data_IF_585889593701
#
_entry.id   IF_585889593701
#
_cell.length_a   1.000
_cell.length_b   1.000
_cell.length_c   1.000
_cell.angle_alpha   90.00
_cell.angle_beta   90.00
_cell.angle_gamma   90.00
#
_symmetry.space_group_name_H-M   'P 1'
#
loop_
_entity.id
_entity.type
_entity.pdbx_description
1 polymer ?
#
# COMPACT_ATOMS: atom_id res chain seq x y z
N UNK A 1 27.15 -20.91 -47.65
CA UNK A 1 27.50 -21.46 -46.79
C UNK A 1 28.04 -21.05 -45.20
N UNK A 2 27.66 -19.99 -44.74
CA UNK A 2 27.78 -18.47 -44.09
C UNK A 2 27.07 -18.21 -42.62
N UNK A 3 25.51 -19.05 -42.88
CA UNK A 3 24.54 -18.78 -41.78
C UNK A 3 24.17 -19.52 -40.94
N UNK A 4 25.23 -20.56 -41.01
CA UNK A 4 25.02 -21.76 -39.90
C UNK A 4 26.34 -21.31 -39.08
N UNK A 5 27.39 -20.86 -39.29
CA UNK A 5 28.45 -20.14 -37.94
C UNK A 5 28.05 -19.73 -36.94
N UNK A 6 27.55 -18.23 -37.61
CA UNK A 6 26.69 -17.31 -37.06
C UNK A 6 25.89 -18.13 -35.83
N UNK A 7 24.73 -19.10 -36.35
CA UNK A 7 23.32 -19.51 -35.29
C UNK A 7 24.11 -20.70 -34.36
N UNK A 8 25.22 -21.03 -34.92
CA UNK A 8 26.12 -21.98 -33.80
C UNK A 8 27.15 -21.02 -32.71
N UNK A 9 27.56 -20.09 -33.29
CA UNK A 9 28.06 -18.99 -32.44
C UNK A 9 27.00 -18.51 -31.65
N UNK A 10 25.87 -17.94 -31.71
CA UNK A 10 24.93 -17.22 -31.41
C UNK A 10 24.84 -17.79 -29.72
N UNK A 11 24.22 -19.68 -30.60
CA UNK A 11 23.97 -20.84 -29.19
C UNK A 11 25.02 -20.98 -28.37
N UNK A 12 26.53 -20.42 -28.57
CA UNK A 12 27.11 -21.41 -27.74
C UNK A 12 27.69 -19.92 -26.77
N UNK A 13 27.41 -18.80 -27.64
CA UNK A 13 27.50 -17.41 -27.07
C UNK A 13 26.33 -17.43 -25.38
N UNK A 14 24.92 -17.99 -26.05
CA UNK A 14 23.82 -17.90 -24.89
C UNK A 14 24.36 -19.09 -24.04
N UNK A 15 24.72 -20.25 -24.43
CA UNK A 15 25.41 -21.20 -23.43
C UNK A 15 26.17 -21.14 -22.37
N UNK A 16 27.29 -20.11 -22.85
CA UNK A 16 28.61 -19.50 -21.73
C UNK A 16 27.73 -17.87 -21.12
N UNK A 17 27.01 -17.59 -21.45
CA UNK A 17 26.76 -16.78 -20.93
C UNK A 17 25.93 -17.05 -19.96
N UNK A 18 24.98 -18.27 -19.98
CA UNK A 18 24.38 -18.76 -19.01
C UNK A 18 25.38 -19.02 -17.76
N UNK A 19 26.55 -19.47 -18.47
CA UNK A 19 27.81 -20.14 -17.40
C UNK A 19 28.30 -19.11 -17.03
N UNK A 20 28.60 -17.69 -17.59
CA UNK A 20 29.50 -16.69 -17.01
C UNK A 20 29.13 -15.33 -16.71
N UNK A 21 27.56 -15.68 -16.34
CA UNK A 21 26.66 -14.89 -15.60
C UNK A 21 26.61 -16.03 -14.76
N UNK A 22 26.98 -15.87 -13.63
CA UNK A 22 26.33 -16.71 -12.39
C UNK A 22 25.43 -15.85 -12.05
N UNK A 23 24.20 -16.31 -12.22
CA UNK A 23 22.69 -16.14 -11.76
C UNK A 23 22.90 -14.82 -10.96
N UNK A 24 22.51 -13.97 -11.72
CA UNK A 24 22.92 -12.57 -10.54
C UNK A 24 21.63 -12.62 -9.38
N UNK A 25 22.39 -13.79 -8.73
CA UNK A 25 21.99 -13.78 -6.90
C UNK A 25 21.88 -11.98 -6.78
N UNK A 26 21.29 -11.47 -6.89
CA UNK A 26 21.36 -9.91 -6.09
C UNK A 26 22.81 -10.06 -5.30
N UNK A 27 23.37 -9.08 -5.48
CA UNK A 27 24.58 -8.72 -3.98
C UNK A 27 23.88 -8.23 -3.14
N UNK A 28 22.95 -7.67 -3.95
CA UNK A 28 21.61 -6.85 -2.52
C UNK A 28 21.34 -7.32 -1.96
N UNK A 29 21.21 -7.86 -0.58
CA UNK A 29 20.17 -8.13 0.54
C UNK A 29 19.06 -7.67 0.00
N UNK A 30 17.93 -9.07 -0.34
CA UNK A 30 16.65 -8.02 -0.23
C UNK A 30 15.53 -9.62 0.33
N UNK A 31 14.11 -9.11 0.81
CA UNK A 31 12.79 -9.42 0.89
C UNK A 31 12.04 -9.31 0.26
N UNK A 32 10.66 -9.54 -0.04
CA UNK A 32 9.87 -9.16 -0.30
C UNK A 32 8.85 -8.89 0.66
N UNK A 33 8.24 -7.75 1.16
CA UNK A 33 7.42 -7.11 1.86
C UNK A 33 6.35 -6.45 0.96
N UNK A 34 5.55 -6.42 2.00
CA UNK A 34 4.18 -5.77 1.39
C UNK A 34 2.92 -7.10 1.83
N UNK A 35 1.76 -7.25 1.30
CA UNK A 35 0.36 -8.01 1.35
C UNK A 35 1.08 -9.42 1.67
N UNK A 36 -0.37 -9.34 2.16
CA UNK A 36 -0.20 -11.25 2.79
C UNK A 36 -0.96 -12.10 1.77
N UNK A 37 -0.06 -12.09 0.75
CA UNK A 37 -0.72 -12.67 -0.30
C UNK A 37 -1.12 -14.42 -0.13
N UNK A 38 -0.28 -15.09 0.72
CA UNK A 38 -0.33 -16.78 0.64
C UNK A 38 -1.64 -16.73 2.04
N UNK A 39 -2.44 -15.81 2.92
CA UNK A 39 -3.38 -16.11 3.23
C UNK A 39 -4.36 -16.15 2.57
N UNK A 40 -4.28 -14.46 1.79
CA UNK A 40 -5.26 -14.33 0.49
C UNK A 40 -5.69 -15.33 -0.70
N UNK A 41 -4.43 -16.05 -1.01
CA UNK A 41 -4.66 -17.82 -1.48
C UNK A 41 -5.28 -18.49 -0.57
N UNK A 42 -5.47 -18.66 0.43
CA UNK A 42 -6.05 -19.62 0.72
C UNK A 42 -7.58 -19.57 0.53
N UNK A 43 -8.29 -18.39 -0.24
CA UNK A 43 -9.51 -18.31 -0.55
C UNK A 43 -9.96 -19.06 -1.97
N UNK A 44 -9.39 -19.22 -2.61
CA UNK A 44 -9.07 -20.25 -4.02
C UNK A 44 -8.87 -21.89 -3.36
N UNK A 45 -8.36 -22.02 -2.23
CA UNK A 45 -8.16 -23.39 -1.95
C UNK A 45 -9.09 -24.13 -1.02
N UNK A 46 -9.66 -23.04 -0.44
CA UNK A 46 -10.66 -23.75 0.25
C UNK A 46 -10.48 -23.85 1.65
N UNK A 47 -9.20 -23.80 2.33
CA UNK A 47 -8.55 -24.08 3.33
C UNK A 47 -9.30 -23.10 4.68
N UNK A 48 -10.06 -22.59 4.58
CA UNK A 48 -10.35 -22.12 6.05
C UNK A 48 -11.15 -22.85 6.92
N UNK A 49 -11.02 -23.21 8.28
CA UNK A 49 -11.74 -23.83 9.17
C UNK A 49 -13.15 -23.14 9.06
N UNK A 50 -14.22 -23.86 9.74
CA UNK A 50 -15.45 -23.60 9.98
C UNK A 50 -15.13 -22.51 11.20
N UNK A 51 -15.88 -21.03 10.79
CA UNK A 51 -15.87 -19.89 12.18
C UNK A 51 -16.37 -20.87 13.49
N UNK A 52 -15.35 -20.03 14.50
CA UNK A 52 -15.96 -20.85 15.70
C UNK A 52 -17.07 -19.64 16.60
N UNK A 53 -16.80 -18.54 16.26
CA UNK A 53 -17.91 -17.38 16.82
C UNK A 53 -18.24 -16.88 15.36
N UNK A 54 -19.08 -16.13 16.03
CA UNK A 54 -20.14 -15.11 14.71
C UNK A 54 -20.57 -13.88 16.01
N UNK A 55 -20.22 -12.40 14.92
CA UNK A 55 -20.45 -11.77 15.51
C UNK A 55 -21.28 -10.70 14.43
N UNK A 56 -22.36 -9.88 14.94
CA UNK A 56 -23.30 -9.15 14.10
C UNK A 56 -22.92 -7.88 14.20
N UNK A 57 -22.44 -7.10 13.33
CA UNK A 57 -22.28 -5.75 13.32
C UNK A 57 -23.05 -5.34 11.88
N UNK A 58 -23.75 -4.14 12.28
CA UNK A 58 -24.60 -3.22 11.53
C UNK A 58 -23.81 -2.85 10.24
N UNK A 59 -22.59 -2.65 10.36
CA UNK A 59 -21.90 -2.42 8.85
C UNK A 59 -20.48 -3.37 9.22
N UNK A 60 -19.98 -3.67 8.41
CA UNK A 60 -18.76 -4.57 8.51
C UNK A 60 -18.31 -3.80 6.89
N UNK A 61 -16.35 -3.03 7.62
CA UNK A 61 -15.76 -2.40 6.10
C UNK A 61 -14.58 -4.06 6.12
N UNK A 62 -14.11 -4.29 4.92
CA UNK A 62 -13.34 -5.35 4.09
C UNK A 62 -12.34 -4.48 4.04
N UNK A 63 -11.06 -4.43 4.61
CA UNK A 63 -9.46 -4.02 4.08
C UNK A 63 -9.69 -2.27 5.39
N UNK A 64 -8.51 -2.27 5.77
CA UNK A 64 -7.88 -0.95 6.55
C UNK A 64 -7.37 -0.10 5.59
N UNK A 65 -7.18 -0.01 4.43
CA UNK A 65 -6.68 0.17 3.71
C UNK A 65 -7.01 2.28 3.63
N UNK A 66 -6.70 3.09 3.13
CA UNK A 66 -7.07 4.69 2.67
C UNK A 66 -8.50 4.25 2.97
N UNK A 67 -9.33 3.54 1.98
CA UNK A 67 -10.90 3.85 1.58
C UNK A 67 -11.45 3.59 2.66
N UNK A 68 -11.17 2.04 3.02
CA UNK A 68 -11.35 1.56 4.37
C UNK A 68 -12.01 2.50 5.45
N UNK A 69 -10.65 3.04 6.04
CA UNK A 69 -10.18 3.95 6.97
C UNK A 69 -11.52 5.43 6.85
N UNK A 70 -11.04 6.18 5.43
CA UNK A 70 -11.76 6.94 5.35
C UNK A 70 -13.62 6.84 5.27
N UNK A 71 -13.85 5.65 5.08
CA UNK A 71 -15.19 5.48 5.37
C UNK A 71 -15.66 5.06 6.73
N UNK A 72 -14.75 4.62 7.40
CA UNK A 72 -15.09 4.60 8.88
C UNK A 72 -14.56 5.64 9.67
N UNK A 73 -13.90 6.40 8.96
CA UNK A 73 -14.23 7.84 9.86
C UNK A 73 -15.57 8.78 9.36
N UNK A 74 -15.83 8.53 7.92
CA UNK A 74 -16.82 9.28 8.15
C UNK A 74 -18.17 8.60 8.65
N UNK A 75 -18.44 7.11 8.82
CA UNK A 75 -19.25 6.47 9.76
C UNK A 75 -18.95 7.17 11.43
N UNK A 76 -18.01 7.05 11.57
CA UNK A 76 -17.56 8.34 13.12
C UNK A 76 -17.98 9.63 13.17
N UNK A 77 -17.80 10.12 11.87
CA UNK A 77 -18.47 12.09 11.92
C UNK A 77 -19.97 11.98 11.98
N UNK A 78 -20.54 10.77 11.48
CA UNK A 78 -22.10 10.89 11.51
C UNK A 78 -22.57 10.17 12.59
N UNK A 79 -21.35 10.03 13.81
CA UNK A 79 -22.50 9.40 15.04
C UNK A 79 -22.89 7.67 15.10
N UNK A 80 -22.36 7.12 13.76
CA UNK A 80 -22.66 5.96 13.49
C UNK A 80 -21.05 4.93 13.99
N UNK A 81 -21.93 3.84 15.42
CA UNK A 81 -20.74 3.39 15.85
C UNK A 81 -20.67 2.28 15.55
N UNK A 82 -22.12 1.18 15.19
CA UNK A 82 -21.79 -0.24 15.35
C UNK A 82 -21.33 -0.66 13.56
N UNK A 83 -20.04 -0.06 13.71
CA UNK A 83 -19.33 -0.58 12.22
C UNK A 83 -17.63 -1.23 13.31
N UNK A 84 -17.36 -2.05 12.30
CA UNK A 84 -16.04 -2.84 12.51
C UNK A 84 -15.40 -2.72 10.93
N UNK A 85 -13.81 -2.54 11.13
CA UNK A 85 -12.89 -2.95 9.85
C UNK A 85 -12.33 -3.79 10.10
N UNK A 86 -12.50 -4.88 9.12
CA UNK A 86 -11.29 -6.08 8.95
C UNK A 86 -10.17 -5.58 8.33
N UNK A 87 -8.75 -5.88 8.89
CA UNK A 87 -7.71 -5.94 7.75
C UNK A 87 -7.26 -7.37 7.96
N UNK A 88 -6.38 -7.47 7.31
CA UNK A 88 -5.96 -8.93 7.07
C UNK A 88 -4.26 -8.59 7.55
N UNK A 89 -3.94 -7.43 7.43
CA UNK A 89 -2.61 -7.62 7.63
C UNK A 89 -2.44 -7.06 9.28
N UNK A 90 -1.05 -7.00 9.82
CA UNK A 90 -0.93 -6.67 11.73
C UNK A 90 -1.10 -5.24 11.68
N UNK A 91 -1.94 -4.75 10.66
CA UNK A 91 -1.39 -2.79 10.37
C UNK A 91 -2.29 -2.41 9.39
N UNK A 92 -2.94 -1.31 10.12
CA UNK A 92 -3.91 -0.69 8.75
C UNK A 92 -2.95 0.32 7.76
N UNK A 93 -3.45 0.61 6.78
CA UNK A 93 -2.58 1.58 5.73
C UNK A 93 -2.73 0.91 4.33
N UNK A 94 -2.37 -0.01 4.01
CA UNK A 94 -2.44 -0.72 3.04
C UNK A 94 -1.26 -0.14 1.61
N UNK A 95 -1.37 0.50 1.02
CA UNK A 95 -1.09 1.41 0.35
C UNK A 95 0.12 2.43 1.00
N UNK A 96 -0.72 3.18 1.54
CA UNK A 96 -0.32 3.89 2.64
C UNK A 96 0.50 4.17 3.75
N UNK A 97 0.63 2.80 4.03
CA UNK A 97 1.75 2.09 5.00
C UNK A 97 3.00 2.57 4.95
N UNK A 98 3.81 3.02 6.18
CA UNK A 98 5.09 3.01 6.16
C UNK A 98 5.96 2.36 7.23
N UNK A 99 7.28 2.78 6.71
CA UNK A 99 8.38 1.58 7.62
C UNK A 99 9.35 2.81 8.04
N UNK A 100 10.30 2.24 9.12
CA UNK A 100 11.45 3.25 9.46
C UNK A 100 12.52 2.79 10.07
N UNK A 101 13.76 2.90 9.49
CA UNK A 101 14.96 2.33 9.99
C UNK A 101 15.70 3.48 10.94
N UNK A 102 16.88 2.93 10.94
CA UNK A 102 17.92 3.64 11.80
C UNK A 102 18.18 5.63 11.37
N UNK A 103 18.21 5.03 10.23
CA UNK A 103 18.71 6.77 8.97
C UNK A 103 17.28 7.10 9.01
N UNK A 104 16.12 6.82 8.10
CA UNK A 104 14.93 6.99 8.02
C UNK A 104 13.57 6.74 8.14
N UNK A 105 12.56 7.58 8.04
CA UNK A 105 10.90 7.00 7.68
C UNK A 105 11.11 6.71 6.03
N UNK A 106 10.05 5.84 5.70
CA UNK A 106 9.95 5.56 4.35
C UNK A 106 8.68 5.30 3.85
N UNK A 107 7.68 5.52 2.78
CA UNK A 107 6.61 4.80 2.49
C UNK A 107 6.73 3.58 1.77
N UNK A 108 6.44 2.62 1.88
CA UNK A 108 5.96 1.36 0.98
C UNK A 108 5.48 1.83 -0.12
N UNK A 109 4.54 2.72 -0.89
CA UNK A 109 3.89 2.36 -1.88
C UNK A 109 3.80 4.28 -2.07
N UNK A 110 2.35 4.52 -1.74
CA UNK A 110 1.87 5.97 -2.18
C UNK A 110 2.77 7.18 -0.93
N UNK A 111 3.44 7.82 -1.44
CA UNK A 111 4.61 8.40 -1.01
C UNK A 111 4.81 10.06 -1.31
N UNK A 112 3.39 10.72 -1.87
CA UNK A 112 2.89 12.09 -1.92
C UNK A 112 1.64 12.32 -1.93
N UNK A 113 1.13 12.88 -1.42
CA UNK A 113 -0.51 13.25 -1.78
C UNK A 113 -0.66 14.37 -2.42
N UNK A 114 -1.67 15.09 -3.81
CA UNK A 114 -1.21 15.85 -3.86
C UNK A 114 -2.18 17.32 -3.39
N UNK A 115 -1.83 18.27 -3.64
CA UNK A 115 -2.65 18.98 -2.49
C UNK A 115 -4.49 19.13 -3.20
N UNK A 116 -5.16 19.26 -2.66
CA UNK A 116 -6.49 18.93 -2.68
C UNK A 116 -7.05 19.77 -3.40
N UNK A 117 -8.16 19.99 -4.29
CA UNK A 117 -8.81 20.91 -4.70
C UNK A 117 -9.58 21.62 -3.85
N UNK A 118 -9.93 22.89 -3.98
CA UNK A 118 -10.88 23.73 -3.01
C UNK A 118 -12.18 23.37 -2.93
N UNK A 119 -12.34 22.13 -4.10
CA UNK A 119 -14.53 21.71 -4.07
C UNK A 119 -14.06 20.48 -3.06
N UNK A 120 -12.35 19.99 -1.91
CA UNK A 120 -12.20 18.66 -1.51
C UNK A 120 -13.03 18.80 0.08
N UNK A 121 -13.79 18.97 0.19
CA UNK A 121 -14.43 19.76 1.28
C UNK A 121 -14.06 18.59 2.69
N UNK A 122 -14.35 17.33 2.27
CA UNK A 122 -14.05 16.36 2.95
C UNK A 122 -12.16 15.95 3.35
N UNK A 123 -11.58 16.01 2.21
CA UNK A 123 -10.26 16.47 2.63
C UNK A 123 -9.53 16.82 3.72
N UNK A 124 -9.99 18.60 3.19
CA UNK A 124 -9.84 19.60 4.43
C UNK A 124 -9.90 19.58 5.23
N UNK A 125 -11.10 18.49 5.60
CA UNK A 125 -11.80 18.31 6.80
C UNK A 125 -10.84 17.29 7.27
N UNK A 126 -10.27 16.28 6.80
CA UNK A 126 -9.58 14.90 7.22
C UNK A 126 -7.86 15.88 7.41
N UNK A 127 -7.60 16.45 6.58
CA UNK A 127 -6.48 17.88 6.61
C UNK A 127 -6.39 18.49 8.32
N UNK A 128 -7.23 19.14 8.38
CA UNK A 128 -7.40 19.52 9.54
C UNK A 128 -7.78 18.87 10.59
N UNK A 129 -7.73 17.68 11.07
CA UNK A 129 -8.03 17.28 12.12
C UNK A 129 -6.49 16.22 12.13
N UNK A 130 -5.94 15.96 10.97
CA UNK A 130 -4.60 15.23 11.15
C UNK A 130 -3.47 16.56 10.91
N UNK A 131 -4.11 17.99 11.20
CA UNK A 131 -3.05 19.12 11.42
C UNK A 131 -2.03 19.09 10.39
N UNK A 132 -2.69 18.85 9.33
CA UNK A 132 -1.77 19.21 7.98
C UNK A 132 -2.33 20.45 7.21
N UNK A 133 -3.23 20.93 7.41
CA UNK A 133 -4.08 22.36 7.61
C UNK A 133 -3.93 22.67 8.74
N UNK A 134 -3.19 23.99 8.48
CA UNK A 134 -2.81 24.40 10.00
C UNK A 134 -3.89 25.79 10.02
N UNK A 135 -4.10 26.68 9.46
CA UNK A 135 -5.26 27.82 8.92
C UNK A 135 -5.53 28.11 7.55
N UNK A 136 -6.49 29.06 7.68
CA UNK A 136 -6.84 29.44 6.54
C UNK A 136 -6.41 30.60 6.36
N UNK A 137 -6.24 30.97 5.08
CA UNK A 137 -5.59 32.94 4.47
C UNK A 137 -6.62 33.50 4.57
N UNK A 138 -6.34 35.04 4.47
CA UNK A 138 -7.95 36.05 4.13
C UNK A 138 -8.28 35.56 3.12
N UNK A 139 -7.78 34.40 2.34
CA UNK A 139 -9.05 34.21 1.00
C UNK A 139 -9.39 33.01 1.00
N UNK A 140 -9.37 32.49 2.24
CA UNK A 140 -10.18 31.08 2.72
C UNK A 140 -8.96 29.89 1.66
N UNK A 141 -7.92 30.19 1.58
CA UNK A 141 -7.46 28.71 1.17
C UNK A 141 -6.52 28.33 2.02
N UNK A 142 -6.43 27.01 1.72
CA UNK A 142 -5.61 26.27 3.05
C UNK A 142 -4.42 26.68 3.35
N UNK A 143 -3.43 26.96 4.63
CA UNK A 143 -2.37 26.92 4.72
C UNK A 143 -2.04 25.67 5.32
N UNK A 144 -1.25 25.07 4.73
CA UNK A 144 -0.14 22.91 4.57
C UNK A 144 0.45 23.53 6.45
N UNK A 145 1.20 22.42 6.52
CA UNK A 145 2.03 22.54 7.60
C UNK A 145 3.48 22.08 6.07
N UNK A 146 3.98 22.93 6.01
CA UNK A 146 5.79 23.04 5.22
C UNK A 146 6.37 21.46 5.88
N UNK A 147 6.29 20.45 6.83
CA UNK A 147 6.90 19.50 6.72
C UNK A 147 5.52 18.47 6.68
N UNK A 148 4.30 18.33 6.34
CA UNK A 148 3.59 17.27 5.88
C UNK A 148 3.08 17.55 4.72
N UNK A 149 3.42 18.05 3.43
CA UNK A 149 3.53 18.28 2.16
C UNK A 149 5.06 18.31 1.41
#
# INVERSE_FOLDING_TARGET
MVLGSAAIAMGLGLKYAKTLLPAYKSLIPGKMVGPQFKIGHLLRLGAFNRPKQTETRETVIIGGGIAGLAAGWRLQKNNFEDFTILELESAVGGNSSSSKNSTSAYPWGAHYVPLPSSDATYVHLLFEELGIIKKYDGQGLPVFDEFAV
#
